data_IF_937608163889
#
_entry.id   IF_937608163889
#
_cell.length_a   1.000
_cell.length_b   1.000
_cell.length_c   1.000
_cell.angle_alpha   90.00
_cell.angle_beta   90.00
_cell.angle_gamma   90.00
#
_symmetry.space_group_name_H-M   'P 1'
#
loop_
_entity.id
_entity.type
_entity.pdbx_description
1 polymer ?
#
# COMPACT_ATOMS: atom_id res chain seq x y z
N UNK A 1 -3.99 27.05 9.14
CA UNK A 1 -4.27 27.41 7.45
C UNK A 1 -3.92 26.38 7.30
N UNK A 2 -4.77 25.48 6.39
CA UNK A 2 -4.14 24.08 5.71
C UNK A 2 -3.74 25.15 4.50
N UNK A 3 -3.08 23.78 4.02
CA UNK A 3 -2.17 24.40 2.65
C UNK A 3 -2.99 24.37 1.57
N UNK A 4 -4.70 23.87 1.56
CA UNK A 4 -5.63 23.77 0.99
C UNK A 4 -6.71 24.71 0.72
N UNK A 5 -6.07 25.94 1.80
CA UNK A 5 -6.60 26.90 1.83
C UNK A 5 -6.12 28.18 1.30
N UNK A 6 -4.97 27.97 1.21
CA UNK A 6 -4.11 28.99 0.57
C UNK A 6 -3.54 28.39 -1.32
N UNK A 7 -3.92 28.95 -2.15
CA UNK A 7 -4.23 28.59 -3.65
C UNK A 7 -2.55 28.21 -3.98
N UNK A 8 -1.52 29.59 -3.29
CA UNK A 8 -0.51 30.08 -4.22
C UNK A 8 0.70 28.65 -3.34
N UNK A 9 0.44 28.40 -1.90
CA UNK A 9 0.73 27.47 -1.40
C UNK A 9 0.79 26.08 -1.76
N UNK A 10 -0.88 25.69 -2.34
CA UNK A 10 -1.08 24.41 -2.68
C UNK A 10 -0.49 24.33 -3.98
N UNK A 11 -0.38 25.17 -4.79
CA UNK A 11 -0.16 24.96 -6.31
C UNK A 11 1.46 24.81 -6.37
N UNK A 12 2.55 25.87 -5.66
CA UNK A 12 3.55 25.69 -5.32
C UNK A 12 4.08 23.95 -4.88
N UNK A 13 3.56 23.25 -3.89
CA UNK A 13 3.59 22.28 -3.38
C UNK A 13 3.24 21.22 -4.47
N UNK A 14 2.39 21.46 -5.21
CA UNK A 14 1.77 20.40 -5.64
C UNK A 14 3.21 20.33 -7.36
N UNK A 15 3.18 21.29 -7.79
CA UNK A 15 4.01 21.72 -8.60
C UNK A 15 5.59 21.21 -8.16
N UNK A 16 6.02 20.86 -7.05
CA UNK A 16 7.29 20.41 -6.52
C UNK A 16 7.26 19.38 -6.70
N UNK A 17 5.61 18.73 -6.06
CA UNK A 17 5.78 17.31 -6.02
C UNK A 17 5.92 16.41 -7.20
N UNK A 18 5.30 16.79 -8.49
CA UNK A 18 5.41 16.45 -9.60
C UNK A 18 6.51 16.73 -10.32
N UNK A 19 7.15 17.55 -9.66
CA UNK A 19 8.50 17.96 -10.79
C UNK A 19 9.54 16.87 -10.12
N UNK A 20 9.73 16.33 -8.70
CA UNK A 20 10.33 15.41 -8.32
C UNK A 20 9.85 14.06 -7.91
N UNK A 21 8.65 13.69 -8.65
CA UNK A 21 8.07 12.24 -8.77
C UNK A 21 8.59 11.62 -10.09
N UNK A 22 9.26 10.46 -9.27
CA UNK A 22 9.62 9.02 -10.25
C UNK A 22 8.70 8.62 -11.02
N UNK A 23 9.39 9.00 -12.38
CA UNK A 23 8.52 8.73 -13.63
C UNK A 23 8.08 6.94 -14.24
N UNK A 24 9.27 6.46 -14.12
CA UNK A 24 9.51 4.96 -14.06
C UNK A 24 9.36 4.51 -12.90
N UNK A 25 8.73 3.18 -13.28
CA UNK A 25 7.77 2.42 -11.84
C UNK A 25 9.00 1.24 -11.83
N UNK A 26 9.90 1.27 -12.58
CA UNK A 26 11.24 0.49 -11.81
C UNK A 26 11.74 1.16 -10.56
N UNK A 27 12.13 2.47 -11.04
CA UNK A 27 13.03 3.42 -9.79
C UNK A 27 12.19 3.34 -8.24
N UNK A 28 10.95 3.24 -8.64
CA UNK A 28 10.37 3.19 -7.73
C UNK A 28 10.41 1.61 -6.94
N UNK A 29 11.10 0.61 -7.19
CA UNK A 29 11.02 -0.71 -6.80
C UNK A 29 12.67 -1.15 -5.69
N UNK A 30 12.41 -1.45 -4.45
CA UNK A 30 13.02 -1.89 -3.34
C UNK A 30 12.71 -3.66 -3.51
N UNK A 31 13.87 -3.83 -4.33
CA UNK A 31 14.76 -5.29 -3.58
C UNK A 31 14.79 -5.93 -2.27
N UNK A 32 13.82 -6.45 -1.63
CA UNK A 32 14.03 -6.64 0.26
C UNK A 32 15.05 -8.35 0.11
N UNK A 33 15.93 -8.81 0.41
CA UNK A 33 16.46 -9.80 0.73
C UNK A 33 15.99 -10.44 1.57
N UNK A 34 16.07 -10.07 2.56
CA UNK A 34 15.34 -10.56 3.94
C UNK A 34 14.06 -9.76 4.45
N UNK A 35 12.58 -10.24 4.71
CA UNK A 35 11.43 -10.05 5.27
C UNK A 35 11.62 -9.67 6.26
N UNK A 36 12.42 -11.08 7.07
CA UNK A 36 12.74 -11.07 8.70
C UNK A 36 13.95 -9.75 9.33
N UNK A 37 14.71 -8.84 8.29
CA UNK A 37 15.58 -7.79 8.59
C UNK A 37 15.96 -7.23 7.57
N UNK A 38 14.93 -6.21 7.41
CA UNK A 38 15.29 -5.01 6.27
C UNK A 38 16.75 -3.96 6.54
N UNK A 39 17.80 -4.29 5.69
CA UNK A 39 19.37 -3.65 6.02
C UNK A 39 18.51 -1.89 5.86
N UNK A 40 19.06 -0.97 6.35
CA UNK A 40 19.72 0.48 6.56
C UNK A 40 18.91 0.93 5.35
N UNK A 41 19.35 0.28 4.20
CA UNK A 41 19.23 0.94 2.91
C UNK A 41 18.47 0.44 2.19
N UNK A 42 17.43 -0.46 2.57
CA UNK A 42 16.22 -0.77 2.09
C UNK A 42 15.03 0.06 2.59
N UNK A 43 14.91 0.06 4.09
CA UNK A 43 14.24 0.95 4.88
C UNK A 43 14.39 2.34 4.36
N UNK A 44 15.80 2.82 4.24
CA UNK A 44 15.91 4.55 3.58
C UNK A 44 15.44 4.58 2.09
N UNK A 45 15.38 3.76 1.26
CA UNK A 45 14.51 3.93 0.25
C UNK A 45 13.05 3.70 0.18
N UNK A 46 12.76 2.65 0.85
CA UNK A 46 10.98 3.07 1.12
C UNK A 46 10.70 3.93 1.51
N UNK A 47 11.29 4.72 2.68
CA UNK A 47 10.71 6.79 3.15
C UNK A 47 10.90 7.11 2.33
N UNK A 48 12.36 7.32 1.31
CA UNK A 48 12.61 8.32 0.33
C UNK A 48 10.92 7.97 -0.91
N UNK A 49 11.00 7.21 -1.40
CA UNK A 49 10.22 6.75 -2.36
C UNK A 49 8.60 7.23 -1.82
N UNK A 50 8.40 6.69 -0.42
CA UNK A 50 7.15 7.35 0.01
C UNK A 50 6.77 8.42 0.27
N UNK A 51 8.30 9.38 0.62
CA UNK A 51 8.19 10.54 0.80
C UNK A 51 8.23 11.77 -0.61
N UNK A 52 8.33 11.20 -1.98
CA UNK A 52 8.65 11.51 -3.42
C UNK A 52 7.83 10.98 -4.00
N UNK A 53 6.72 10.12 -3.82
CA UNK A 53 6.21 9.22 -5.06
C UNK A 53 4.84 9.17 -4.12
N UNK A 54 4.66 9.35 -3.08
CA UNK A 54 4.00 8.54 -2.10
C UNK A 54 3.38 7.48 -2.00
N UNK A 55 4.44 6.68 -2.48
CA UNK A 55 4.63 5.41 -2.68
C UNK A 55 6.26 4.64 -2.58
N UNK A 56 5.88 3.21 -2.40
CA UNK A 56 6.74 2.44 -2.43
C UNK A 56 6.76 1.36 -3.64
N UNK A 57 7.23 0.36 -4.25
CA UNK A 57 7.06 -0.45 -4.52
C UNK A 57 8.13 -1.44 -4.04
N UNK A 58 7.69 -2.77 -3.41
CA UNK A 58 8.93 -3.42 -2.89
C UNK A 58 8.56 -5.16 -3.87
N UNK A 59 9.91 -5.83 -4.00
CA UNK A 59 10.00 -7.58 -4.24
C UNK A 59 10.58 -8.28 -2.91
N UNK A 60 9.91 -9.23 -3.06
CA UNK A 60 10.47 -10.62 -1.83
C UNK A 60 10.53 -11.80 -2.77
N UNK A 61 11.62 -12.38 -2.60
CA UNK A 61 11.98 -13.70 -3.24
C UNK A 61 10.78 -14.82 -2.46
N UNK A 62 10.38 -15.78 -2.81
CA UNK A 62 9.30 -16.57 -2.75
C UNK A 62 9.51 -17.07 -0.78
N UNK A 63 8.83 -17.37 -0.17
CA UNK A 63 8.46 -17.25 0.99
C UNK A 63 7.63 -18.31 1.15
N UNK A 64 7.48 -19.37 1.89
CA UNK A 64 6.76 -20.29 2.86
C UNK A 64 5.91 -20.16 3.32
N UNK A 65 5.52 -18.59 3.89
CA UNK A 65 5.08 -18.22 4.57
C UNK A 65 4.98 -16.85 3.92
N UNK A 66 4.26 -16.11 3.30
CA UNK A 66 4.12 -14.65 2.64
C UNK A 66 3.33 -13.83 3.50
N UNK A 67 2.56 -14.25 4.41
CA UNK A 67 1.42 -13.44 5.35
C UNK A 67 2.42 -13.30 6.34
N UNK A 68 3.36 -13.95 7.31
CA UNK A 68 4.62 -13.36 8.02
C UNK A 68 5.44 -12.60 7.39
N UNK A 69 5.81 -13.10 6.01
CA UNK A 69 7.13 -12.02 5.87
C UNK A 69 6.28 -10.60 5.44
N UNK A 70 5.35 -10.53 5.25
CA UNK A 70 4.89 -9.28 5.28
C UNK A 70 4.50 -8.43 6.59
N UNK A 71 4.02 -8.84 7.28
CA UNK A 71 3.58 -8.24 8.75
C UNK A 71 5.02 -8.46 9.36
N UNK A 72 6.28 -9.01 8.99
CA UNK A 72 7.35 -8.29 9.57
C UNK A 72 7.95 -7.54 8.89
N UNK A 73 8.10 -7.26 7.41
CA UNK A 73 7.57 -6.05 6.33
C UNK A 73 7.66 -4.56 6.92
N UNK A 74 5.98 -4.77 7.41
CA UNK A 74 5.51 -4.08 7.37
C UNK A 74 6.11 -3.32 9.11
N UNK A 75 6.18 -4.44 10.30
CA UNK A 75 6.70 -3.94 11.45
C UNK A 75 7.85 -3.40 11.18
N UNK A 76 8.77 -3.60 10.42
CA UNK A 76 10.07 -2.79 10.15
C UNK A 76 9.96 -1.42 9.36
N UNK A 77 8.88 -0.77 8.87
CA UNK A 77 8.63 0.29 8.02
C UNK A 77 7.45 1.06 9.09
N UNK A 78 7.44 0.41 10.37
CA UNK A 78 6.34 1.35 11.17
C UNK A 78 4.96 1.40 10.83
N UNK A 79 4.84 0.20 10.53
CA UNK A 79 2.83 -0.23 10.05
C UNK A 79 2.56 -1.10 11.08
N UNK A 80 2.28 -0.57 12.34
CA UNK A 80 2.30 -1.52 13.60
C UNK A 80 0.74 -1.26 14.26
N UNK A 81 -0.05 -0.37 13.94
CA UNK A 81 -1.05 -0.30 14.51
C UNK A 81 -2.02 -0.51 13.24
N UNK A 82 -3.29 -1.81 12.93
CA UNK A 82 -3.96 -2.00 12.31
C UNK A 82 -5.31 -1.57 12.10
N UNK A 83 -6.07 -1.40 11.32
CA UNK A 83 -7.07 -0.70 11.37
C UNK A 83 -8.13 -2.22 11.61
N UNK A 84 -8.64 -2.35 13.03
CA UNK A 84 -9.49 -3.58 13.08
C UNK A 84 -10.45 -3.81 12.66
N UNK A 85 -11.11 -3.78 11.24
CA UNK A 85 -12.33 -3.82 10.60
C UNK A 85 -12.85 -5.18 10.74
N UNK A 86 -13.99 -5.66 9.95
CA UNK A 86 -14.43 -6.68 10.20
C UNK A 86 -13.91 -7.82 8.94
N UNK A 87 -12.89 -7.74 8.48
CA UNK A 87 -12.18 -8.55 7.38
C UNK A 87 -10.76 -8.70 8.11
N UNK A 88 -10.15 -8.22 8.73
CA UNK A 88 -8.70 -7.68 9.19
C UNK A 88 -8.79 -9.16 10.09
N UNK A 89 -7.76 -9.81 9.70
CA UNK A 89 -7.50 -11.23 10.64
C UNK A 89 -6.82 -10.67 12.07
N UNK A 90 -6.38 -11.65 12.98
CA UNK A 90 -5.97 -11.03 13.73
C UNK A 90 -4.59 -10.46 14.04
N UNK A 91 -3.66 -10.93 12.57
CA UNK A 91 -2.45 -10.25 12.50
C UNK A 91 -2.37 -8.99 11.50
N UNK A 92 -4.03 -7.98 11.41
CA UNK A 92 -3.98 -6.67 10.69
C UNK A 92 -4.03 -7.14 9.23
N UNK A 93 -4.32 -8.54 9.12
CA UNK A 93 -3.83 -8.28 7.49
C UNK A 93 -5.31 -8.87 6.73
N UNK A 94 -6.46 -8.15 5.66
CA UNK A 94 -7.27 -8.61 5.09
C UNK A 94 -6.79 -9.03 3.63
N UNK A 95 -7.56 -10.73 3.64
CA UNK A 95 -7.50 -11.13 2.22
C UNK A 95 -8.41 -10.55 1.37
N UNK A 96 -8.04 -9.90 0.33
CA UNK A 96 -8.54 -9.65 -0.97
C UNK A 96 -8.67 -10.82 -1.97
N UNK A 97 -10.38 -11.86 -1.58
CA UNK A 97 -9.76 -13.27 -2.44
C UNK A 97 -11.00 -12.96 -3.37
N UNK A 98 -11.86 -13.07 -4.41
CA UNK A 98 -13.13 -13.65 -4.87
C UNK A 98 -13.64 -14.74 -4.04
N UNK A 99 -14.49 -14.56 -3.02
CA UNK A 99 -15.88 -15.23 -2.71
C UNK A 99 -16.85 -15.77 -3.60
N UNK A 100 -17.65 -16.99 -3.52
CA UNK A 100 -18.67 -17.63 -3.99
C UNK A 100 -19.80 -17.60 -3.09
N UNK A 101 -19.27 -17.05 -1.67
CA UNK A 101 -19.84 -17.29 -0.71
C UNK A 101 -21.05 -15.76 -0.92
N UNK A 102 -22.22 -15.71 -0.52
CA UNK A 102 -23.94 -14.26 -0.86
C UNK A 102 -23.08 -13.38 0.24
N UNK A 103 -22.47 -13.93 1.33
CA UNK A 103 -22.49 -12.91 2.92
C UNK A 103 -21.09 -11.91 2.33
N UNK A 104 -20.09 -11.88 1.51
CA UNK A 104 -19.17 -10.97 1.52
C UNK A 104 -19.68 -10.29 0.55
N UNK A 105 -20.28 -9.99 -0.68
CA UNK A 105 -20.71 -9.76 -1.55
C UNK A 105 -21.49 -8.13 -1.71
N UNK A 106 -21.34 -7.71 -0.43
CA UNK A 106 -21.44 -6.01 -0.40
C UNK A 106 -20.02 -5.04 0.42
N UNK A 107 -19.63 -5.50 0.35
CA UNK A 107 -18.30 -4.87 1.08
C UNK A 107 -16.93 -4.82 -0.52
N UNK A 108 -16.93 -3.66 -0.81
CA UNK A 108 -16.01 -3.27 -1.93
C UNK A 108 -14.28 -3.79 -1.03
N UNK A 109 -13.44 -4.58 -1.21
CA UNK A 109 -13.29 -5.25 -2.56
C UNK A 109 -13.28 -6.61 -2.98
N UNK A 110 -14.57 -7.17 -2.19
CA UNK A 110 -14.82 -8.52 -2.87
C UNK A 110 -15.82 -8.45 -3.78
N UNK A 111 -16.13 -8.10 -4.50
CA UNK A 111 -16.72 -7.72 -5.52
C UNK A 111 -15.96 -7.42 -7.22
N UNK A 112 -16.40 -7.64 -8.42
CA UNK A 112 -15.57 -6.89 -9.76
C UNK A 112 -16.27 -5.94 -10.30
N UNK A 113 -16.92 -5.12 -9.72
CA UNK A 113 -17.50 -4.02 -9.52
C UNK A 113 -16.65 -2.83 -9.56
N UNK A 114 -16.85 -1.91 -10.50
CA UNK A 114 -15.49 -0.74 -10.34
C UNK A 114 -15.78 -0.35 -8.78
N UNK A 115 -14.21 0.17 -8.46
CA UNK A 115 -13.64 0.79 -7.29
C UNK A 115 -14.40 2.55 -7.82
N UNK A 116 -15.04 3.36 -7.38
CA UNK A 116 -14.48 4.86 -7.25
C UNK A 116 -13.64 4.91 -6.22
N UNK A 117 -13.16 6.66 -6.50
CA UNK A 117 -11.73 6.96 -5.62
C UNK A 117 -12.10 7.04 -4.58
N UNK A 118 -11.47 6.52 -3.50
CA UNK A 118 -11.34 6.67 -2.03
C UNK A 118 -10.11 6.89 -1.07
N UNK A 119 -10.30 6.93 -0.25
CA UNK A 119 -9.27 6.97 0.68
C UNK A 119 -9.48 5.63 1.80
N UNK A 120 -8.38 5.04 1.90
CA UNK A 120 -8.96 3.70 2.93
C UNK A 120 -9.41 4.43 4.53
N UNK A 121 -10.25 4.22 5.04
CA UNK A 121 -10.52 4.89 6.37
C UNK A 121 -10.98 5.80 6.44
N UNK A 122 -11.03 6.21 5.35
CA UNK A 122 -12.36 7.80 5.05
C UNK A 122 -13.60 7.95 6.26
N UNK A 123 -14.00 6.74 6.42
CA UNK A 123 -15.25 6.51 7.40
C UNK A 123 -14.59 6.55 9.11
N UNK A 124 -13.66 6.61 9.34
CA UNK A 124 -13.10 6.46 10.90
C UNK A 124 -13.30 8.34 11.29
N UNK A 125 -12.86 8.28 12.27
CA UNK A 125 -12.68 9.67 13.03
C UNK A 125 -10.83 10.15 13.10
N UNK A 126 -11.43 11.05 13.15
CA UNK A 126 -9.97 11.76 13.11
C UNK A 126 -8.58 10.98 13.31
N UNK A 127 -9.03 10.67 14.65
CA UNK A 127 -7.70 10.12 15.84
C UNK A 127 -7.66 8.88 15.63
N UNK A 128 -8.57 7.91 14.63
CA UNK A 128 -8.42 6.40 14.12
C UNK A 128 -8.25 6.50 12.37
N UNK A 129 -7.67 8.05 11.59
CA UNK A 129 -7.70 7.56 10.35
C UNK A 129 -6.13 6.65 9.92
N UNK A 130 -6.41 5.74 8.88
CA UNK A 130 -5.45 5.37 8.34
C UNK A 130 -4.53 5.85 7.35
N UNK A 131 -3.63 6.47 8.05
CA UNK A 131 -2.49 7.11 7.69
C UNK A 131 -1.47 6.50 6.60
N UNK A 132 -1.35 5.12 6.28
CA UNK A 132 -0.69 4.19 5.47
C UNK A 132 -1.22 2.52 5.63
N UNK A 133 -0.64 2.38 4.21
CA UNK A 133 -1.55 0.72 3.90
C UNK A 133 -0.36 0.13 3.23
N UNK A 134 -0.22 -1.37 3.00
CA UNK A 134 0.47 -1.90 2.72
C UNK A 134 -0.15 -3.23 1.96
N UNK A 135 -0.20 -3.03 0.09
CA UNK A 135 -0.64 -4.25 -0.41
C UNK A 135 0.03 -5.16 -0.91
N UNK A 136 -0.65 -6.64 -0.74
CA UNK A 136 0.41 -8.14 -0.93
C UNK A 136 -0.11 -9.00 -1.95
N UNK A 137 -0.43 -8.57 -3.33
CA UNK A 137 -0.93 -9.63 -4.36
C UNK A 137 -0.11 -10.80 -4.34
N UNK A 138 -0.28 -11.93 -3.53
CA UNK A 138 -0.55 -13.31 -3.24
C UNK A 138 0.02 -14.00 -4.55
N UNK A 139 -0.76 -13.77 -5.18
CA UNK A 139 -1.20 -14.53 -6.55
C UNK A 139 -1.81 -13.56 -7.93
N UNK A 140 -1.35 -13.66 -8.40
CA UNK A 140 -1.66 -12.59 -9.88
C UNK A 140 -2.76 -13.51 -10.21
N UNK A 141 -4.10 -12.47 -10.82
CA UNK A 141 -5.22 -12.40 -12.03
C UNK A 141 -4.77 -13.55 -12.43
N UNK A 142 -5.67 -14.45 -13.51
CA UNK A 142 -5.43 -14.78 -14.58
C UNK A 142 -5.40 -13.69 -15.67
N UNK A 143 -6.77 -12.77 -15.39
CA UNK A 143 -6.64 -11.38 -16.95
C UNK A 143 -7.75 -10.39 -16.23
N UNK A 144 -6.84 -9.15 -16.46
CA UNK A 144 -7.15 -8.09 -15.88
C UNK A 144 -5.91 -7.30 -14.65
N UNK A 145 -6.66 -6.26 -14.67
CA UNK A 145 -5.47 -5.13 -13.67
C UNK A 145 -3.82 -5.46 -13.52
N UNK A 146 -3.04 -5.35 -14.89
CA UNK A 146 -2.13 -5.47 -14.85
C UNK A 146 -1.70 -3.79 -14.42
N UNK A 147 -1.46 -3.52 -13.38
CA UNK A 147 -0.33 -2.27 -13.43
C UNK A 147 1.04 -2.89 -14.59
N UNK A 148 0.96 -3.02 -15.15
CA UNK A 148 1.68 -3.74 -16.69
C UNK A 148 3.09 -3.56 -15.81
N UNK A 149 3.64 -5.39 -15.95
CA UNK A 149 4.56 -6.41 -15.10
C UNK A 149 4.49 -6.63 -14.07
N UNK A 150 3.97 -6.47 -13.15
CA UNK A 150 3.71 -6.54 -11.82
C UNK A 150 3.41 -7.96 -11.21
N UNK A 151 4.60 -8.90 -11.47
CA UNK A 151 4.20 -10.42 -10.98
C UNK A 151 5.47 -9.85 -9.35
N UNK A 152 4.70 -10.08 -8.17
CA UNK A 152 5.07 -10.21 -6.33
C UNK A 152 6.01 -8.60 -6.69
N UNK A 153 5.03 -7.46 -6.90
CA UNK A 153 5.42 -6.06 -6.33
C UNK A 153 4.62 -5.53 -5.89
N UNK A 154 4.36 -4.38 -4.75
CA UNK A 154 3.83 -4.00 -3.79
C UNK A 154 3.30 -2.99 -3.72
N UNK A 155 2.57 -2.50 -2.88
CA UNK A 155 2.61 -0.81 -2.68
C UNK A 155 2.32 -0.64 -0.83
N UNK A 156 3.21 0.62 -0.58
CA UNK A 156 3.10 1.06 0.55
C UNK A 156 2.84 2.64 0.35
N UNK A 157 1.62 2.97 1.00
CA UNK A 157 1.44 4.47 0.77
C UNK A 157 1.61 4.99 1.93
N UNK A 158 2.27 6.08 2.02
CA UNK A 158 2.24 6.99 3.68
C UNK A 158 1.98 8.45 3.52
#
# INVERSE_FOLDING_TARGET
MSILDNTDDYQFWRDEKLSNAQSNIEDCLVEIRNPQALSKAEKDKIQQLCCTNNFALFAIKTQDDYAQAVVQINRQVGLLDYDQHLYAQSNGLAHIKQSDKQERSEFIPYTDKAIGWHTDGYYNAVDNRVRAFSLFCVSPAATGVLINGLTHRWFICS
#
